data_IF_610513480510
#
_entry.id   IF_610513480510
#
_cell.length_a   1.000
_cell.length_b   1.000
_cell.length_c   1.000
_cell.angle_alpha   90.00
_cell.angle_beta   90.00
_cell.angle_gamma   90.00
#
_symmetry.space_group_name_H-M   'P 1'
#
loop_
_entity.id
_entity.type
_entity.pdbx_description
1 polymer ?
#
# COMPACT_ATOMS: atom_id res chain seq x y z
N UNK A 1 23.35 13.88 41.86
CA UNK A 1 21.89 13.60 42.28
C UNK A 1 21.81 12.31 42.71
N UNK A 2 20.95 12.24 43.67
CA UNK A 2 20.04 10.89 43.69
C UNK A 2 18.87 10.35 42.89
N UNK A 3 19.24 9.21 42.16
CA UNK A 3 18.59 8.48 41.39
C UNK A 3 16.96 8.03 41.95
N UNK A 4 16.51 8.35 41.45
CA UNK A 4 14.65 8.32 41.96
C UNK A 4 14.84 6.76 41.73
N UNK A 5 14.01 5.57 42.85
CA UNK A 5 14.12 4.36 42.69
C UNK A 5 13.38 3.74 41.47
N UNK A 6 12.29 4.45 41.16
CA UNK A 6 11.72 3.96 39.54
C UNK A 6 13.04 4.52 38.26
N UNK A 7 14.09 5.17 38.84
CA UNK A 7 14.37 5.54 37.12
C UNK A 7 15.44 4.66 37.12
N UNK A 8 15.16 4.35 35.21
CA UNK A 8 16.05 3.23 34.53
C UNK A 8 17.24 2.72 35.19
N UNK A 9 18.43 3.95 34.97
CA UNK A 9 19.76 3.76 35.40
C UNK A 9 19.87 3.06 37.30
N UNK A 10 18.87 3.39 37.67
CA UNK A 10 18.87 2.66 39.10
C UNK A 10 18.61 1.37 39.03
N UNK A 11 17.27 1.04 38.42
CA UNK A 11 16.84 -0.35 38.25
C UNK A 11 18.25 -1.37 37.25
N UNK A 12 19.15 -0.82 36.33
CA UNK A 12 19.73 -1.24 35.61
C UNK A 12 20.96 -1.68 36.85
N UNK A 13 20.86 -0.44 37.53
CA UNK A 13 22.25 -1.15 38.69
C UNK A 13 21.94 -2.19 39.73
N UNK A 14 21.03 -1.89 40.33
CA UNK A 14 20.26 -2.79 41.34
C UNK A 14 18.97 -4.08 40.78
N UNK A 15 18.38 -4.24 39.61
CA UNK A 15 17.24 -5.23 39.52
C UNK A 15 17.56 -5.64 37.89
N UNK A 16 18.57 -5.94 37.18
CA UNK A 16 19.07 -6.14 35.90
C UNK A 16 17.80 -7.49 35.36
N UNK A 17 18.14 -8.48 36.09
CA UNK A 17 17.44 -9.70 36.08
C UNK A 17 16.10 -9.14 35.63
N UNK A 18 15.26 -8.70 36.58
CA UNK A 18 13.97 -8.09 35.92
C UNK A 18 14.09 -6.94 34.71
N UNK A 19 14.65 -6.33 34.66
CA UNK A 19 14.90 -5.52 33.49
C UNK A 19 15.16 -6.46 32.06
N UNK A 20 15.97 -7.60 32.06
CA UNK A 20 15.91 -8.56 30.82
C UNK A 20 14.99 -9.62 30.91
N UNK A 21 13.94 -9.68 32.12
CA UNK A 21 12.67 -10.21 32.10
C UNK A 21 11.39 -9.39 31.53
N UNK A 22 11.74 -8.22 31.70
CA UNK A 22 10.79 -7.33 31.20
C UNK A 22 10.85 -6.89 29.78
N UNK A 23 12.39 -6.92 29.01
CA UNK A 23 12.71 -6.54 27.58
C UNK A 23 12.63 -7.90 26.58
N UNK A 24 12.26 -8.86 27.56
CA UNK A 24 11.30 -9.96 27.04
C UNK A 24 9.66 -10.16 26.74
N UNK A 25 9.42 -9.82 27.93
CA UNK A 25 7.72 -9.65 27.49
C UNK A 25 7.17 -8.03 26.79
N UNK A 26 7.50 -7.07 27.54
CA UNK A 26 7.43 -6.13 26.74
C UNK A 26 8.53 -4.68 26.23
N UNK A 27 8.88 -5.07 25.29
CA UNK A 27 10.11 -4.36 24.68
C UNK A 27 9.92 -2.52 24.53
N UNK A 28 8.83 -2.52 24.51
CA UNK A 28 8.35 -0.99 24.28
C UNK A 28 8.65 -0.45 25.43
N UNK A 29 7.85 -1.04 27.16
CA UNK A 29 8.02 -0.31 27.90
C UNK A 29 9.31 -0.12 28.38
N UNK A 30 10.53 -0.94 28.16
CA UNK A 30 12.33 -0.85 28.12
C UNK A 30 12.62 0.56 27.88
N UNK A 31 12.10 0.87 26.82
CA UNK A 31 12.12 1.91 26.35
C UNK A 31 11.93 2.96 26.55
N UNK A 32 10.92 3.12 26.91
CA UNK A 32 9.60 4.15 27.51
C UNK A 32 10.22 4.56 28.74
N UNK A 33 10.80 3.56 29.28
CA UNK A 33 11.40 3.93 31.21
C UNK A 33 12.69 4.42 30.75
N UNK A 34 13.30 4.15 29.49
CA UNK A 34 15.17 4.54 29.61
C UNK A 34 14.93 6.32 28.77
N UNK A 35 13.68 6.48 28.03
CA UNK A 35 13.39 7.82 27.43
C UNK A 35 13.01 8.43 28.88
N UNK A 36 12.07 8.15 29.64
CA UNK A 36 11.79 9.07 31.13
C UNK A 36 13.09 9.22 32.01
N UNK A 37 13.95 8.29 31.76
CA UNK A 37 14.92 8.35 32.54
C UNK A 37 16.10 9.70 31.64
N UNK A 38 16.00 9.58 31.35
CA UNK A 38 16.99 10.68 29.85
C UNK A 38 16.23 11.84 30.05
N UNK A 39 15.26 12.20 30.15
CA UNK A 39 14.76 13.64 29.87
C UNK A 39 13.58 13.68 28.90
N UNK A 40 13.04 12.27 28.43
CA UNK A 40 11.87 12.04 27.33
C UNK A 40 12.37 12.04 26.17
N UNK A 41 13.72 12.32 25.91
CA UNK A 41 14.16 12.15 24.45
C UNK A 41 15.65 11.77 23.96
N UNK A 42 15.64 10.67 23.42
CA UNK A 42 17.10 10.16 23.26
C UNK A 42 17.57 9.37 21.76
N UNK A 43 18.46 9.71 21.11
CA UNK A 43 18.59 8.85 19.70
C UNK A 43 19.21 7.11 19.89
N UNK A 44 18.92 6.93 18.65
CA UNK A 44 19.10 5.34 18.45
C UNK A 44 20.38 4.86 18.81
N UNK A 45 21.31 5.64 18.56
CA UNK A 45 22.92 4.84 19.21
C UNK A 45 22.86 5.34 20.70
N UNK A 46 21.79 6.31 21.27
CA UNK A 46 22.45 6.08 22.46
C UNK A 46 21.51 5.00 23.50
N UNK A 47 20.37 4.75 22.83
CA UNK A 47 19.50 3.83 23.32
C UNK A 47 20.50 2.84 22.78
N UNK A 48 20.91 2.02 22.12
CA UNK A 48 21.97 1.08 21.65
C UNK A 48 23.26 1.01 22.77
N UNK A 49 23.73 1.91 23.15
CA UNK A 49 24.67 2.34 23.90
C UNK A 49 24.15 1.59 25.45
N UNK A 50 22.91 2.00 25.85
CA UNK A 50 22.18 1.78 27.39
C UNK A 50 21.81 0.54 27.27
N UNK A 51 21.45 -0.35 26.28
CA UNK A 51 20.50 -1.56 26.18
C UNK A 51 21.14 -2.82 25.53
N UNK A 52 22.33 -2.49 24.50
CA UNK A 52 22.58 -3.43 23.85
C UNK A 52 23.94 -3.89 24.88
N UNK A 53 24.11 -5.27 25.06
CA UNK A 53 25.33 -5.73 25.66
C UNK A 53 24.78 -5.72 27.34
N UNK A 54 24.19 -5.01 27.84
CA UNK A 54 24.61 -4.87 29.08
C UNK A 54 22.51 -5.50 29.07
N UNK A 55 21.68 -5.11 28.83
CA UNK A 55 20.23 -5.54 28.80
C UNK A 55 19.47 -6.83 28.34
N UNK A 56 19.96 -6.68 26.78
CA UNK A 56 19.68 -7.40 25.94
C UNK A 56 21.09 -7.75 25.39
N UNK A 57 21.11 -8.93 25.03
CA UNK A 57 22.66 -10.01 24.35
C UNK A 57 22.87 -9.32 23.03
N UNK A 58 24.35 -8.92 22.90
CA UNK A 58 24.35 -8.30 21.45
C UNK A 58 24.14 -9.31 19.98
N UNK A 59 23.85 -10.59 20.38
CA UNK A 59 23.49 -11.52 19.03
C UNK A 59 21.77 -11.14 19.12
N UNK A 60 21.24 -10.87 20.20
CA UNK A 60 20.00 -10.74 20.01
C UNK A 60 19.11 -9.56 19.40
N UNK A 61 20.36 -8.55 19.81
CA UNK A 61 19.87 -7.34 19.83
C UNK A 61 18.98 -6.55 18.85
N UNK A 62 19.16 -6.84 17.63
CA UNK A 62 18.61 -6.70 16.24
C UNK A 62 17.50 -6.51 16.11
N UNK A 63 17.29 -7.90 16.41
CA UNK A 63 15.74 -8.83 16.47
C UNK A 63 14.85 -7.70 17.48
N UNK A 64 15.73 -7.87 18.35
CA UNK A 64 14.69 -6.98 19.51
C UNK A 64 14.22 -5.98 18.74
N UNK A 65 15.35 -5.20 18.88
CA UNK A 65 15.37 -3.51 18.25
C UNK A 65 14.23 -3.60 17.01
N UNK A 66 14.08 -4.41 15.95
CA UNK A 66 12.86 -4.10 15.51
C UNK A 66 11.59 -4.43 15.75
N UNK A 67 11.50 -5.61 16.55
CA UNK A 67 9.83 -5.97 17.37
C UNK A 67 9.45 -5.24 18.58
N UNK A 68 10.72 -4.13 19.32
CA UNK A 68 10.46 -2.46 19.97
C UNK A 68 9.81 -1.48 19.23
N UNK A 69 10.52 -1.59 17.97
CA UNK A 69 9.95 -0.32 17.42
C UNK A 69 8.38 -0.64 16.45
N UNK A 70 8.40 -2.07 16.45
CA UNK A 70 7.21 -2.40 16.16
C UNK A 70 5.86 -1.60 17.14
N UNK A 71 6.46 -2.35 18.35
CA UNK A 71 5.59 -2.19 19.56
C UNK A 71 5.52 -0.94 20.01
N UNK A 72 6.33 0.22 19.84
CA UNK A 72 6.08 1.53 19.87
C UNK A 72 5.66 2.39 19.48
N UNK A 73 5.73 1.92 18.07
CA UNK A 73 4.96 2.28 17.31
C UNK A 73 3.23 2.11 16.98
N UNK A 74 2.89 1.19 18.05
CA UNK A 74 1.83 0.96 18.27
C UNK A 74 0.97 1.22 19.67
N UNK A 75 1.91 1.26 20.89
CA UNK A 75 1.33 2.19 21.95
C UNK A 75 1.46 3.82 21.28
N UNK A 76 1.86 4.47 20.82
CA UNK A 76 1.57 5.72 20.24
C UNK A 76 2.38 6.46 21.54
N UNK A 77 3.09 6.46 22.47
CA UNK A 77 3.18 7.04 23.56
C UNK A 77 4.50 7.82 23.07
N UNK A 78 5.44 7.19 22.18
CA UNK A 78 6.80 7.33 22.07
C UNK A 78 6.58 7.87 20.38
N UNK A 79 7.20 9.25 20.18
CA UNK A 79 7.58 9.35 18.58
C UNK A 79 8.83 8.16 18.45
N UNK A 80 8.54 7.45 16.76
CA UNK A 80 9.58 6.12 16.54
C UNK A 80 10.45 7.51 15.18
N UNK A 81 11.21 7.88 15.33
CA UNK A 81 11.72 8.04 13.85
C UNK A 81 11.69 7.32 12.39
N UNK A 82 11.88 7.73 11.42
CA UNK A 82 12.03 7.38 10.30
C UNK A 82 13.50 6.84 9.78
N UNK A 83 14.43 8.15 10.57
CA UNK A 83 15.41 7.92 10.34
C UNK A 83 16.41 7.72 11.69
N UNK A 84 17.88 7.31 11.66
CA UNK A 84 18.57 6.81 12.51
C UNK A 84 19.35 7.89 13.27
N UNK A 85 19.63 8.95 12.22
CA UNK A 85 20.15 10.45 12.99
C UNK A 85 19.29 11.17 14.09
N UNK A 86 17.80 11.29 13.69
CA UNK A 86 16.48 11.21 14.92
C UNK A 86 16.62 10.86 15.96
N UNK A 87 16.16 11.71 16.85
CA UNK A 87 16.11 11.50 18.39
C UNK A 87 14.77 10.25 18.39
N UNK A 88 14.47 9.41 19.36
CA UNK A 88 13.02 9.48 19.79
C UNK A 88 12.93 9.76 21.15
N UNK A 89 11.40 10.61 21.24
CA UNK A 89 10.99 11.47 22.24
C UNK A 89 9.48 10.95 23.01
N UNK A 90 9.28 11.02 24.13
CA UNK A 90 7.72 10.33 24.67
C UNK A 90 7.12 11.81 24.13
N UNK A 91 5.75 11.25 23.84
CA UNK A 91 4.75 12.13 23.77
C UNK A 91 4.30 12.27 25.41
N UNK A 92 3.79 13.73 25.57
CA UNK A 92 2.63 13.98 26.17
C UNK A 92 1.86 12.99 27.07
N UNK A 93 1.79 12.45 27.66
CA UNK A 93 0.86 11.67 28.32
C UNK A 93 -0.88 12.14 28.34
N UNK A 94 -1.16 13.14 28.30
CA UNK A 94 -2.26 13.72 27.79
C UNK A 94 -2.98 13.37 26.68
N UNK A 95 -2.61 13.21 25.72
CA UNK A 95 -2.94 13.16 24.58
C UNK A 95 -4.10 12.41 24.36
N UNK A 96 -4.86 12.04 23.93
CA UNK A 96 -5.90 10.94 23.18
C UNK A 96 -5.63 10.22 21.91
N UNK A 97 -5.81 9.16 21.92
CA UNK A 97 -5.35 7.91 21.08
C UNK A 97 -5.90 8.94 19.25
N UNK A 98 -6.71 9.65 19.38
CA UNK A 98 -7.34 10.49 18.04
C UNK A 98 -6.00 11.71 18.29
N UNK A 99 -5.99 12.27 19.03
CA UNK A 99 -4.63 13.36 19.02
C UNK A 99 -3.66 12.76 19.05
N UNK A 100 -2.99 11.38 19.35
CA UNK A 100 -1.85 11.23 18.93
C UNK A 100 -1.88 10.80 17.26
N UNK A 101 -2.69 10.53 16.54
CA UNK A 101 -2.84 10.17 15.43
C UNK A 101 -2.74 11.31 14.50
N UNK A 102 -3.51 12.43 15.08
CA UNK A 102 -3.52 13.61 14.23
C UNK A 102 -1.91 14.41 14.40
N UNK A 103 -1.19 14.01 15.41
CA UNK A 103 -0.11 14.38 15.69
C UNK A 103 0.86 13.33 14.35
N UNK A 104 1.17 11.88 14.44
CA UNK A 104 1.55 11.43 13.40
C UNK A 104 1.46 11.78 12.35
N UNK A 105 0.21 12.66 11.79
CA UNK A 105 -0.07 12.67 10.22
C UNK A 105 0.73 13.86 9.99
N UNK A 106 0.46 14.54 11.23
CA UNK A 106 1.64 15.90 10.62
C UNK A 106 2.66 15.49 10.65
N UNK A 107 3.63 15.09 11.23
CA UNK A 107 5.08 14.53 11.68
C UNK A 107 5.29 13.63 10.62
N UNK A 108 4.26 12.98 9.91
CA UNK A 108 4.80 11.85 8.66
C UNK A 108 5.31 12.91 7.47
N UNK A 109 6.41 12.32 7.21
CA UNK A 109 7.53 12.88 6.29
C UNK A 109 6.58 12.77 4.48
N UNK A 110 6.42 11.38 4.43
CA UNK A 110 5.61 11.25 3.57
C UNK A 110 4.18 10.96 2.87
N UNK A 111 4.11 11.53 1.68
CA UNK A 111 2.62 10.72 1.49
C UNK A 111 1.43 9.81 1.56
N UNK A 112 2.42 8.22 1.72
CA UNK A 112 2.21 7.08 1.65
C UNK A 112 2.16 6.87 3.64
N UNK A 113 3.07 7.53 4.03
CA UNK A 113 2.83 7.71 5.41
C UNK A 113 1.75 7.99 6.30
N UNK A 114 1.56 9.20 5.60
CA UNK A 114 0.36 9.96 5.63
C UNK A 114 -0.99 8.96 5.63
N UNK A 115 -0.86 8.66 4.59
CA UNK A 115 -2.33 7.47 3.82
C UNK A 115 -2.18 6.14 4.94
N UNK A 116 -1.28 5.60 5.58
CA UNK A 116 -1.37 4.59 6.93
C UNK A 116 -2.13 5.28 8.02
N UNK A 117 -1.54 6.57 7.87
CA UNK A 117 -1.86 7.37 9.61
C UNK A 117 -3.37 7.54 9.52
N UNK A 118 -4.02 7.78 8.36
CA UNK A 118 -5.49 7.92 7.53
C UNK A 118 -6.15 6.83 7.91
N UNK A 119 -5.65 5.46 7.29
CA UNK A 119 -5.98 3.92 7.55
C UNK A 119 -6.61 3.98 9.37
N UNK A 120 -5.41 4.51 9.83
CA UNK A 120 -5.74 4.28 11.82
C UNK A 120 -6.37 5.22 11.99
N UNK A 121 -6.64 6.41 11.30
CA UNK A 121 -7.91 7.48 11.64
C UNK A 121 -9.00 6.57 11.85
N UNK A 122 -9.01 6.69 10.07
CA UNK A 122 -10.80 5.67 10.08
C UNK A 122 -11.25 4.94 10.90
N UNK A 123 -10.33 3.96 11.31
CA UNK A 123 -10.99 3.13 12.71
C UNK A 123 -11.27 3.97 13.49
N UNK A 124 -10.99 4.98 14.42
CA UNK A 124 -11.37 5.63 15.01
C UNK A 124 -12.00 6.80 14.74
N UNK A 125 -12.86 6.76 13.37
CA UNK A 125 -13.66 7.84 13.10
C UNK A 125 -14.54 8.60 13.96
N UNK A 126 -15.59 8.10 14.35
CA UNK A 126 -16.27 8.11 15.90
C UNK A 126 -15.47 9.52 17.01
N UNK A 127 -14.14 9.07 17.52
CA UNK A 127 -13.57 9.54 18.20
C UNK A 127 -13.01 10.38 17.91
N UNK A 128 -12.74 10.79 16.73
CA UNK A 128 -12.33 11.82 15.83
C UNK A 128 -13.19 13.24 15.57
N UNK A 129 -14.46 12.45 14.81
CA UNK A 129 -15.66 13.38 14.36
C UNK A 129 -15.75 14.27 16.34
N UNK A 130 -16.14 12.91 17.27
CA UNK A 130 -16.08 13.78 18.45
C UNK A 130 -14.88 15.05 18.72
N UNK A 131 -13.79 15.00 18.22
CA UNK A 131 -13.23 16.01 18.46
C UNK A 131 -12.40 17.25 18.08
N UNK A 132 -13.14 18.41 18.82
CA UNK A 132 -13.57 19.66 18.08
C UNK A 132 -12.73 20.00 16.51
N UNK A 133 -13.46 20.36 15.47
CA UNK A 133 -11.96 21.04 14.51
C UNK A 133 -11.22 20.35 13.95
N UNK A 134 -10.54 19.68 14.42
CA UNK A 134 -9.84 18.10 13.90
C UNK A 134 -10.13 17.74 12.26
N UNK A 135 -11.57 17.15 12.46
CA UNK A 135 -11.62 16.74 11.11
C UNK A 135 -11.24 17.87 10.10
N UNK A 136 -11.90 19.12 10.06
CA UNK A 136 -11.65 20.00 8.83
C UNK A 136 -10.09 20.48 8.87
N UNK A 137 -9.50 20.60 10.25
CA UNK A 137 -8.03 21.03 10.21
C UNK A 137 -7.29 19.54 9.29
N UNK A 138 -7.41 18.28 9.43
CA UNK A 138 -7.06 17.40 8.40
C UNK A 138 -7.22 17.58 7.26
N UNK A 139 -8.40 17.50 7.06
CA UNK A 139 -8.92 17.74 5.54
C UNK A 139 -7.95 18.81 4.99
N UNK A 140 -7.69 19.92 5.53
CA UNK A 140 -7.35 21.03 4.99
C UNK A 140 -5.74 20.74 4.48
N UNK A 141 -5.51 20.49 5.78
CA UNK A 141 -3.94 19.48 5.74
C UNK A 141 -3.73 18.69 4.28
N UNK A 142 -4.77 17.59 4.13
CA UNK A 142 -4.60 17.07 3.49
C UNK A 142 -4.76 17.40 1.36
N UNK A 143 -5.52 18.25 1.55
CA UNK A 143 -5.42 19.23 0.56
C UNK A 143 -4.43 20.11 0.28
N UNK A 144 -3.26 20.20 1.23
CA UNK A 144 -2.41 21.28 1.18
C UNK A 144 -1.16 20.72 0.35
N UNK A 145 -1.25 19.37 0.94
CA UNK A 145 0.22 18.22 0.60
C UNK A 145 -0.32 17.28 -0.70
N UNK A 146 -1.63 17.53 -0.85
CA UNK A 146 -2.01 17.36 -1.80
C UNK A 146 -1.71 17.25 -3.41
N UNK A 147 -2.08 18.74 -3.02
CA UNK A 147 -2.08 19.64 -4.00
C UNK A 147 -0.59 20.27 -4.68
N UNK A 148 0.03 20.15 -3.17
CA UNK A 148 1.71 19.90 -3.71
C UNK A 148 2.69 18.99 -4.50
N UNK A 149 1.99 17.54 -4.07
CA UNK A 149 2.32 16.79 -4.55
C UNK A 149 1.37 15.79 -5.68
N UNK A 150 0.62 16.58 -6.59
CA UNK A 150 0.69 16.41 -7.83
C UNK A 150 1.39 16.23 -9.06
N UNK A 151 2.10 16.73 -8.84
CA UNK A 151 3.27 17.15 -10.26
C UNK A 151 4.42 15.59 -10.07
N UNK A 152 5.00 15.43 -8.65
CA UNK A 152 6.00 14.60 -8.61
C UNK A 152 5.64 13.32 -7.60
N UNK A 153 4.33 13.09 -7.44
CA UNK A 153 3.84 12.03 -6.54
C UNK A 153 2.30 11.35 -6.72
N UNK A 154 2.14 11.54 -7.97
CA UNK A 154 0.64 11.46 -8.49
C UNK A 154 -0.05 10.20 -7.92
N UNK A 155 1.14 9.09 -7.72
CA UNK A 155 0.30 7.61 -7.12
C UNK A 155 0.03 8.04 -6.02
N UNK A 156 0.97 8.70 -4.96
CA UNK A 156 0.64 9.06 -3.63
C UNK A 156 0.13 9.71 -3.24
N UNK A 157 -0.57 10.73 -4.21
CA UNK A 157 -1.70 11.71 -3.78
C UNK A 157 -2.65 10.77 -4.44
N UNK A 158 -3.31 9.82 -5.32
CA UNK A 158 -4.29 9.17 -5.41
C UNK A 158 -4.50 8.63 -4.30
N UNK A 159 -3.67 7.45 -3.58
CA UNK A 159 -3.63 7.01 -2.50
C UNK A 159 -4.36 7.88 -0.95
N UNK A 160 -3.81 8.91 -1.15
CA UNK A 160 -3.66 10.41 -0.17
C UNK A 160 -5.25 10.41 0.00
N UNK A 161 -5.88 10.53 -1.35
CA UNK A 161 -7.41 11.15 -1.39
C UNK A 161 -8.37 10.43 -1.40
N UNK A 162 -8.09 8.81 -1.82
CA UNK A 162 -8.72 7.64 -1.76
C UNK A 162 -8.46 7.40 -0.34
N UNK A 163 -8.13 8.05 0.60
CA UNK A 163 -8.04 7.87 2.40
C UNK A 163 -8.68 8.19 2.69
N UNK A 164 -8.69 9.83 2.70
CA UNK A 164 -9.71 10.71 2.75
C UNK A 164 -10.73 10.38 2.41
N UNK A 165 -11.43 10.37 1.23
CA UNK A 165 -12.44 10.05 0.67
C UNK A 165 -13.24 8.67 2.01
N UNK A 166 -12.77 7.49 2.09
CA UNK A 166 -13.07 6.20 2.67
C UNK A 166 -13.16 7.20 4.27
N UNK A 167 -12.51 7.84 4.78
CA UNK A 167 -12.63 8.33 6.20
C UNK A 167 -13.46 9.25 6.10
N UNK A 168 -13.93 9.95 5.51
CA UNK A 168 -15.22 10.85 5.01
C UNK A 168 -16.39 9.68 5.15
N UNK A 169 -16.39 8.91 4.72
CA UNK A 169 -17.44 7.87 4.26
C UNK A 169 -17.26 6.87 5.75
N UNK A 170 -16.61 7.34 6.57
CA UNK A 170 -16.43 6.30 8.34
C UNK A 170 -17.30 7.22 9.29
N UNK A 171 -17.51 8.35 8.62
CA UNK A 171 -18.13 9.83 9.72
C UNK A 171 -19.32 9.75 8.86
N UNK A 172 -20.33 10.35 10.50
CA UNK A 172 -21.32 10.59 9.95
C UNK A 172 -22.12 11.82 9.44
N UNK A 173 -21.08 13.06 9.97
CA UNK A 173 -21.46 14.31 9.90
C UNK A 173 -20.40 15.38 9.07
N UNK A 174 -19.54 14.18 8.48
CA UNK A 174 -18.46 15.00 7.88
C UNK A 174 -18.86 14.97 6.08
N UNK A 175 -18.49 16.13 5.73
CA UNK A 175 -19.25 16.12 3.70
C UNK A 175 -17.50 17.12 3.81
N UNK A 176 -17.50 16.89 1.91
CA UNK A 176 -16.05 17.22 1.18
C UNK A 176 -17.28 18.75 1.22
N UNK A 177 -16.30 19.86 0.98
CA UNK A 177 -16.52 21.15 0.15
C UNK A 177 -16.68 20.78 -0.93
N UNK A 178 -17.74 21.54 -1.97
CA UNK A 178 -17.64 21.84 -3.63
C UNK A 178 -16.40 21.66 -3.96
N UNK A 179 -15.49 22.71 -3.25
CA UNK A 179 -14.09 23.07 -4.09
C UNK A 179 -13.18 22.42 -3.80
N UNK A 180 -13.39 21.07 -2.91
CA UNK A 180 -12.12 20.19 -2.05
C UNK A 180 -11.70 19.38 -3.40
N UNK A 181 -10.29 19.41 -3.33
CA UNK A 181 -9.61 18.60 -5.09
C UNK A 181 -9.85 16.96 -4.67
N UNK A 182 -11.10 16.95 -5.63
CA UNK A 182 -11.39 15.41 -5.85
C UNK A 182 -10.32 14.64 -6.20
N UNK A 183 -10.67 13.06 -6.73
CA UNK A 183 -9.74 12.20 -7.10
C UNK A 183 -10.20 12.51 -8.94
N UNK A 184 -11.25 12.67 -9.24
CA UNK A 184 -11.56 13.33 -10.87
C UNK A 184 -10.55 14.66 -11.38
N UNK A 185 -10.68 15.22 -10.41
CA UNK A 185 -9.46 16.30 -10.90
C UNK A 185 -8.28 15.80 -11.08
N UNK A 186 -7.23 15.34 -9.84
CA UNK A 186 -6.26 14.74 -10.29
C UNK A 186 -6.26 13.74 -11.28
N UNK A 187 -6.73 12.76 -11.45
CA UNK A 187 -6.92 12.13 -12.93
C UNK A 187 -6.96 12.76 -14.33
N UNK A 188 -8.21 13.52 -13.98
CA UNK A 188 -8.25 14.38 -15.65
C UNK A 188 -7.31 15.09 -15.15
N UNK A 189 -6.15 16.35 -14.50
CA UNK A 189 -4.61 16.43 -14.53
C UNK A 189 -3.78 15.92 -14.89
N UNK A 190 -3.72 14.81 -14.95
CA UNK A 190 -2.37 13.60 -14.82
C UNK A 190 -2.22 14.11 -16.17
N UNK A 191 -0.98 13.98 -16.76
CA UNK A 191 -0.16 14.06 -18.09
C UNK A 191 0.41 13.16 -18.46
N UNK A 192 0.84 12.27 -17.36
CA UNK A 192 1.88 10.82 -17.35
C UNK A 192 0.78 9.27 -17.63
N UNK A 193 1.63 8.40 -17.58
CA UNK A 193 1.06 6.92 -17.52
C UNK A 193 0.37 6.73 -16.45
N UNK A 194 -0.99 6.25 -15.83
CA UNK A 194 -1.52 6.21 -14.99
C UNK A 194 -1.15 4.96 -14.13
N UNK A 195 -0.78 3.84 -15.28
CA UNK A 195 -0.50 1.98 -14.48
C UNK A 195 0.44 2.14 -13.58
N UNK A 196 1.17 2.74 -13.74
CA UNK A 196 2.49 2.96 -13.02
C UNK A 196 2.20 3.26 -11.32
N UNK A 197 1.35 4.41 -11.45
CA UNK A 197 1.02 5.12 -10.47
C UNK A 197 0.21 4.29 -9.66
N UNK A 198 -0.39 3.48 -9.61
CA UNK A 198 -1.30 2.16 -8.75
C UNK A 198 -0.36 1.17 -8.55
N UNK A 199 1.24 0.79 -8.79
CA UNK A 199 1.90 0.22 -8.24
C UNK A 199 2.15 0.19 -6.60
N UNK A 200 1.72 -0.96 -5.98
CA UNK A 200 2.41 -1.10 -4.44
C UNK A 200 0.69 -0.53 -3.92
N UNK A 201 -0.42 0.09 -4.52
CA UNK A 201 -1.44 0.24 -4.20
C UNK A 201 -2.31 -0.31 -3.08
N UNK A 202 -3.20 -0.72 -1.95
CA UNK A 202 -4.22 -1.46 -1.83
C UNK A 202 -5.24 -2.01 -2.91
N UNK A 203 -5.80 -2.90 -2.95
CA UNK A 203 -7.04 -3.30 -3.83
C UNK A 203 -7.96 -2.21 -3.58
N UNK A 204 -8.53 -2.04 -2.64
CA UNK A 204 -9.27 -1.24 -2.35
C UNK A 204 -9.31 0.28 -3.22
N UNK A 205 -8.22 0.64 -2.43
CA UNK A 205 -7.42 2.35 -2.93
C UNK A 205 -7.76 2.36 -4.72
N UNK A 206 -7.44 1.30 -5.04
CA UNK A 206 -7.41 1.38 -6.83
C UNK A 206 -8.26 1.20 -7.39
N UNK A 207 -9.61 0.19 -6.47
CA UNK A 207 -10.97 0.37 -7.00
C UNK A 207 -11.49 1.68 -7.02
N UNK A 208 -11.07 2.36 -5.43
CA UNK A 208 -11.84 3.66 -5.61
C UNK A 208 -11.34 4.57 -6.68
N UNK A 209 -10.17 4.58 -6.85
CA UNK A 209 -9.23 5.44 -7.73
C UNK A 209 -10.22 4.84 -9.49
N UNK A 210 -10.35 3.91 -9.59
CA UNK A 210 -10.95 3.39 -10.94
C UNK A 210 -12.54 3.94 -11.51
N UNK A 211 -12.95 3.98 -10.03
CA UNK A 211 -14.36 4.06 -9.75
C UNK A 211 -14.69 5.43 -10.40
N UNK A 212 -13.47 6.72 -10.14
CA UNK A 212 -13.61 8.00 -10.46
C UNK A 212 -13.25 8.28 -11.80
N UNK A 213 -13.16 7.56 -12.91
CA UNK A 213 -12.38 7.20 -14.17
C UNK A 213 -13.50 7.92 -14.81
N UNK A 214 -14.79 7.69 -14.84
CA UNK A 214 -16.26 8.16 -15.19
C UNK A 214 -16.48 9.32 -15.55
N UNK A 215 -16.17 10.26 -14.20
CA UNK A 215 -16.41 11.44 -13.84
C UNK A 215 -15.32 12.33 -14.24
N UNK A 216 -13.95 12.13 -14.47
CA UNK A 216 -12.50 12.25 -14.91
C UNK A 216 -12.46 12.37 -16.25
N UNK A 217 -13.17 11.63 -17.14
CA UNK A 217 -13.16 11.24 -18.73
C UNK A 217 -14.46 11.65 -19.31
N UNK A 218 -15.49 11.59 -19.05
CA UNK A 218 -16.45 11.40 -19.19
C UNK A 218 -16.50 9.96 -20.31
N UNK A 219 -16.84 10.96 -21.52
CA UNK A 219 -17.07 9.63 -22.77
C UNK A 219 -15.75 8.64 -23.40
N UNK A 220 -14.58 9.32 -22.87
CA UNK A 220 -13.51 9.09 -22.74
C UNK A 220 -12.86 7.61 -21.98
N UNK A 221 -13.96 7.07 -20.93
CA UNK A 221 -13.04 7.10 -19.50
C UNK A 221 -13.19 5.41 -19.86
N UNK A 222 -13.62 4.75 -20.87
CA UNK A 222 -13.38 3.57 -21.43
C UNK A 222 -12.51 3.21 -21.70
N UNK A 223 -11.90 4.22 -22.99
CA UNK A 223 -10.49 4.10 -23.41
C UNK A 223 -9.66 4.09 -22.39
N UNK A 224 -9.80 5.19 -21.27
CA UNK A 224 -8.66 5.82 -20.59
C UNK A 224 -8.88 3.71 -19.52
N UNK A 225 -9.43 3.61 -18.83
CA UNK A 225 -9.28 2.33 -18.39
C UNK A 225 -9.03 1.30 -18.98
N UNK A 226 -9.16 0.89 -19.98
CA UNK A 226 -8.83 -0.35 -20.48
C UNK A 226 -7.48 0.26 -21.12
N UNK A 227 -6.93 1.37 -21.26
CA UNK A 227 -5.35 1.38 -22.12
C UNK A 227 -4.52 1.23 -20.16
N UNK A 228 -5.11 0.96 -19.29
CA UNK A 228 -4.47 1.00 -17.79
C UNK A 228 -4.70 -0.72 -17.89
N UNK A 229 -6.08 -1.23 -17.93
CA UNK A 229 -5.61 -2.21 -18.05
C UNK A 229 -4.75 -3.35 -18.59
N UNK A 230 -4.15 -3.22 -19.31
CA UNK A 230 -3.43 -3.57 -20.32
C UNK A 230 -1.63 -3.54 -19.71
N UNK A 231 -1.48 -2.81 -18.96
CA UNK A 231 -0.49 -2.49 -17.51
C UNK A 231 -0.44 -2.07 -16.60
N UNK A 232 -1.76 -2.47 -15.63
CA UNK A 232 -1.73 -2.39 -14.19
C UNK A 232 -1.09 -4.06 -13.86
N UNK A 233 -0.71 -4.50 -12.53
CA UNK A 233 -0.61 -5.16 -12.07
C UNK A 233 -1.78 -6.14 -12.02
N UNK A 234 -1.38 -7.27 -11.02
CA UNK A 234 -2.32 -8.14 -11.21
C UNK A 234 -3.62 -8.01 -10.42
N UNK A 235 -3.35 -7.10 -9.47
CA UNK A 235 -4.78 -6.39 -8.40
C UNK A 235 -5.30 -5.61 -9.35
N UNK A 236 -4.93 -4.55 -10.12
CA UNK A 236 -5.47 -3.71 -10.99
C UNK A 236 -6.36 -4.42 -12.16
N UNK A 237 -5.87 -5.04 -12.29
CA UNK A 237 -6.43 -6.45 -13.45
C UNK A 237 -7.69 -6.89 -13.14
N UNK A 238 -7.85 -6.96 -11.59
CA UNK A 238 -8.68 -7.60 -11.21
C UNK A 238 -9.79 -6.90 -10.89
N UNK A 239 -9.60 -5.80 -10.38
CA UNK A 239 -10.28 -4.01 -10.06
C UNK A 239 -11.01 -3.68 -11.04
N UNK A 240 -10.78 -3.63 -12.10
CA UNK A 240 -10.93 -3.08 -13.55
C UNK A 240 -11.96 -3.99 -14.13
N UNK A 241 -11.85 -5.14 -14.02
CA UNK A 241 -12.55 -6.61 -14.42
C UNK A 241 -13.65 -6.88 -13.67
N UNK A 242 -13.66 -6.65 -11.92
CA UNK A 242 -14.86 -6.49 -11.78
C UNK A 242 -15.70 -5.17 -11.66
N UNK A 243 -15.13 -4.08 -11.56
CA UNK A 243 -15.22 -2.52 -12.25
C UNK A 243 -16.45 -2.60 -13.23
N UNK A 244 -16.11 -3.63 -14.43
CA UNK A 244 -16.88 -3.87 -15.43
C UNK A 244 -17.94 -4.53 -15.16
N UNK A 245 -17.79 -5.94 -14.36
CA UNK A 245 -18.58 -7.01 -14.39
C UNK A 245 -20.00 -6.38 -13.20
N UNK A 246 -19.80 -5.18 -12.18
CA UNK A 246 -20.66 -4.43 -11.31
C UNK A 246 -21.18 -3.46 -11.97
N UNK A 247 -20.86 -2.94 -13.16
CA UNK A 247 -21.68 -1.92 -14.31
C UNK A 247 -22.55 -2.54 -15.30
N UNK A 248 -22.23 -4.51 -15.48
CA UNK A 248 -23.13 -5.12 -16.55
C UNK A 248 -21.81 -5.19 -17.89
N UNK A 249 -20.74 -3.99 -18.24
CA UNK A 249 -19.80 -3.71 -19.26
C UNK A 249 -19.27 -5.12 -19.85
N UNK A 250 -19.27 -6.21 -19.07
CA UNK A 250 -18.04 -6.96 -19.57
C UNK A 250 -17.51 -7.61 -20.83
N UNK A 251 -18.82 -6.94 -21.51
CA UNK A 251 -18.62 -7.29 -22.69
C UNK A 251 -17.77 -6.42 -23.71
N UNK A 252 -17.82 -5.24 -23.31
CA UNK A 252 -16.89 -3.95 -23.91
C UNK A 252 -15.58 -4.55 -23.27
N UNK A 253 -14.98 -4.86 -21.99
CA UNK A 253 -14.03 -5.76 -21.61
C UNK A 253 -13.16 -6.59 -22.63
N UNK A 254 -14.04 -7.54 -22.92
CA UNK A 254 -14.00 -8.57 -23.67
C UNK A 254 -13.91 -8.26 -25.09
N UNK A 255 -14.31 -7.88 -25.87
CA UNK A 255 -14.04 -6.83 -26.79
C UNK A 255 -12.45 -6.20 -27.10
N UNK A 256 -12.52 -5.51 -25.89
CA UNK A 256 -10.51 -4.79 -25.67
C UNK A 256 -10.12 -5.60 -25.89
N UNK A 257 -10.42 -7.33 -25.00
CA UNK A 257 -9.00 -8.23 -24.93
C UNK A 257 -8.90 -9.12 -25.99
N UNK A 258 -10.29 -9.48 -26.93
CA UNK A 258 -9.56 -9.74 -28.52
C UNK A 258 -9.05 -8.81 -29.12
N UNK A 259 -9.06 -7.72 -29.17
CA UNK A 259 -8.16 -6.80 -29.97
C UNK A 259 -6.84 -6.52 -29.54
N UNK A 260 -6.57 -6.41 -28.37
CA UNK A 260 -5.07 -6.40 -27.58
C UNK A 260 -4.52 -7.99 -27.59
N UNK A 261 -5.05 -8.60 -27.65
CA UNK A 261 -4.35 -10.24 -27.89
C UNK A 261 -4.21 -10.42 -29.86
N UNK A 262 -4.87 -10.47 -30.55
CA UNK A 262 -3.97 -10.05 -31.87
C UNK A 262 -3.24 -8.71 -31.67
N UNK A 263 -3.06 -8.57 -31.12
CA UNK A 263 -2.31 -7.19 -31.46
C UNK A 263 -0.96 -7.39 -30.51
N UNK A 264 -0.86 -8.45 -29.82
CA UNK A 264 0.21 -9.01 -28.98
C UNK A 264 0.69 -7.13 -27.76
N UNK A 265 -0.82 -6.92 -27.12
CA UNK A 265 -1.12 -5.34 -26.62
C UNK A 265 -1.22 -5.83 -25.28
N UNK A 266 -1.38 -6.85 -24.55
CA UNK A 266 -1.64 -6.95 -23.46
C UNK A 266 -0.44 -7.55 -22.38
N UNK A 267 -0.40 -6.75 -21.25
CA UNK A 267 0.62 -7.39 -20.08
C UNK A 267 0.92 -8.97 -19.77
N UNK A 268 1.85 -8.97 -18.97
CA UNK A 268 1.49 -10.32 -18.14
C UNK A 268 0.59 -10.86 -17.03
N UNK A 269 0.57 -9.74 -16.57
CA UNK A 269 -0.96 -9.96 -15.38
C UNK A 269 -2.33 -9.92 -15.84
N UNK A 270 -2.54 -9.31 -17.15
CA UNK A 270 -3.91 -9.26 -17.72
C UNK A 270 -3.64 -10.80 -18.11
N UNK A 271 -2.84 -11.36 -18.71
CA UNK A 271 -2.77 -12.54 -19.23
C UNK A 271 -3.15 -13.24 -18.16
N UNK A 272 -2.57 -13.41 -17.13
CA UNK A 272 -2.29 -14.15 -16.20
C UNK A 272 -4.03 -14.48 -15.73
N UNK A 273 -4.63 -12.70 -15.84
CA UNK A 273 -5.89 -13.18 -15.48
C UNK A 273 -6.31 -13.46 -16.46
N UNK A 274 -6.69 -13.86 -17.72
CA UNK A 274 -7.35 -14.65 -18.51
C UNK A 274 -7.20 -15.67 -18.17
N UNK A 275 -5.70 -16.19 -17.86
CA UNK A 275 -5.45 -17.94 -17.69
C UNK A 275 -6.58 -18.21 -16.74
N UNK A 276 -6.35 -17.41 -15.45
CA UNK A 276 -7.30 -17.71 -13.73
C UNK A 276 -8.81 -17.49 -14.41
N UNK A 277 -9.44 -16.96 -14.89
CA UNK A 277 -11.05 -17.04 -15.17
C UNK A 277 -11.49 -16.98 -16.22
N UNK A 278 -10.58 -17.78 -17.33
CA UNK A 278 -10.77 -19.12 -18.25
C UNK A 278 -12.20 -19.82 -18.37
N UNK A 279 -12.91 -20.57 -17.14
CA UNK A 279 -14.27 -20.63 -16.66
C UNK A 279 -15.44 -20.03 -16.58
N UNK A 280 -14.58 -18.53 -16.03
CA UNK A 280 -15.86 -17.56 -15.77
C UNK A 280 -16.25 -16.40 -16.82
N UNK A 281 -15.33 -15.30 -15.97
CA UNK A 281 -15.46 -13.93 -17.16
C UNK A 281 -14.44 -13.61 -17.87
N UNK A 282 -13.69 -14.32 -18.35
CA UNK A 282 -12.77 -14.83 -19.35
C UNK A 282 -13.25 -15.74 -20.53
N UNK A 283 -13.89 -17.03 -20.37
CA UNK A 283 -14.34 -18.12 -21.08
C UNK A 283 -14.17 -17.66 -22.71
N UNK A 284 -15.31 -16.32 -22.62
CA UNK A 284 -14.98 -16.07 -24.42
C UNK A 284 -13.78 -15.65 -24.85
N UNK A 285 -12.99 -15.10 -23.83
CA UNK A 285 -11.29 -14.42 -25.01
C UNK A 285 -10.58 -15.37 -24.48
N UNK A 286 -10.49 -16.99 -24.08
CA UNK A 286 -9.56 -17.86 -23.34
C UNK A 286 -9.37 -18.81 -24.74
N UNK A 287 -8.41 -18.57 -25.51
CA UNK A 287 -7.83 -19.55 -26.79
C UNK A 287 -6.89 -19.58 -26.87
N UNK A 288 -6.20 -20.15 -27.96
CA UNK A 288 -4.85 -20.31 -28.13
C UNK A 288 -4.24 -18.78 -28.58
N UNK A 289 -4.63 -17.75 -28.95
CA UNK A 289 -4.39 -16.62 -29.06
C UNK A 289 -3.60 -16.16 -27.99
N UNK A 290 -4.32 -16.35 -26.43
CA UNK A 290 -3.95 -16.19 -25.35
C UNK A 290 -2.48 -17.01 -25.27
N UNK A 291 -2.50 -18.17 -25.38
CA UNK A 291 -1.01 -18.81 -25.41
C UNK A 291 0.00 -18.55 -26.23
N UNK A 292 -0.17 -18.00 -27.50
CA UNK A 292 0.88 -17.32 -28.32
C UNK A 292 1.05 -15.80 -27.84
N UNK A 293 0.45 -14.92 -26.93
CA UNK A 293 0.30 -13.76 -26.52
C UNK A 293 1.18 -14.04 -25.58
N UNK A 294 0.78 -15.10 -24.80
CA UNK A 294 2.02 -15.64 -23.09
C UNK A 294 3.18 -15.34 -23.89
N UNK A 295 3.53 -16.50 -25.03
CA UNK A 295 4.61 -16.90 -26.08
C UNK A 295 5.69 -15.72 -25.96
N UNK A 296 4.99 -14.99 -26.32
CA UNK A 296 5.59 -13.24 -27.06
C UNK A 296 5.85 -12.58 -26.10
N UNK A 297 5.18 -12.49 -24.86
CA UNK A 297 5.95 -11.17 -23.56
C UNK A 297 6.86 -11.92 -23.01
N UNK A 298 6.85 -13.51 -22.67
CA UNK A 298 8.25 -14.46 -22.01
C UNK A 298 8.92 -14.23 -22.62
N UNK A 299 8.90 -13.97 -24.10
CA UNK A 299 10.08 -13.98 -25.21
C UNK A 299 10.97 -12.78 -24.98
N UNK A 300 9.83 -11.70 -24.90
CA UNK A 300 10.26 -10.49 -25.03
C UNK A 300 10.90 -9.81 -23.62
N UNK A 301 10.00 -10.48 -22.29
CA UNK A 301 11.12 -10.28 -21.20
C UNK A 301 12.32 -11.22 -20.73
N UNK A 302 12.42 -11.89 -21.41
CA UNK A 302 13.98 -12.83 -21.56
C UNK A 302 14.89 -11.90 -22.26
N UNK A 303 14.36 -10.95 -23.36
CA UNK A 303 15.27 -10.05 -23.64
C UNK A 303 15.64 -9.09 -23.28
N UNK A 304 14.36 -8.40 -22.69
CA UNK A 304 14.71 -7.26 -21.92
C UNK A 304 16.24 -7.05 -20.57
N UNK A 305 17.02 -6.22 -20.60
CA UNK A 305 18.03 -6.13 -19.49
C UNK A 305 17.14 -5.75 -18.36
N UNK A 306 15.57 -5.95 -18.17
CA UNK A 306 15.59 -5.22 -16.94
C UNK A 306 14.92 -6.39 -16.31
N UNK A 307 14.24 -5.88 -14.91
CA UNK A 307 13.59 -7.24 -14.13
C UNK A 307 12.36 -7.61 -14.43
N UNK A 308 13.03 -9.52 -14.85
CA UNK A 308 11.54 -10.35 -15.17
C UNK A 308 9.98 -9.97 -14.60
N UNK A 309 9.12 -9.69 -15.62
CA UNK A 309 7.71 -8.96 -15.11
C UNK A 309 6.77 -10.24 -15.74
N UNK A 310 7.45 -11.24 -16.03
CA UNK A 310 6.68 -12.53 -16.92
C UNK A 310 6.64 -13.60 -15.84
N UNK A 311 7.34 -13.53 -14.80
CA UNK A 311 7.90 -14.41 -13.70
C UNK A 311 6.90 -15.01 -13.19
N UNK A 312 5.77 -14.65 -12.89
CA UNK A 312 4.56 -15.02 -12.25
C UNK A 312 3.53 -15.50 -13.05
N UNK A 313 3.49 -15.12 -14.76
CA UNK A 313 2.86 -15.89 -15.81
C UNK A 313 3.55 -17.06 -15.93
N UNK A 314 4.43 -17.40 -15.94
CA UNK A 314 5.48 -18.82 -15.72
C UNK A 314 5.59 -19.67 -14.70
N UNK A 315 5.41 -19.02 -13.71
CA UNK A 315 5.09 -20.15 -12.63
C UNK A 315 3.46 -20.53 -12.94
N UNK A 316 2.36 -19.66 -13.25
CA UNK A 316 1.29 -19.72 -13.47
C UNK A 316 1.04 -21.48 -14.21
N UNK A 317 1.78 -21.19 -15.63
CA UNK A 317 2.01 -22.14 -16.18
C UNK A 317 2.60 -23.21 -16.01
N UNK A 318 3.53 -23.49 -14.74
CA UNK A 318 4.31 -24.53 -14.23
C UNK A 318 3.39 -25.06 -13.40
N UNK A 319 2.40 -24.03 -12.41
CA UNK A 319 1.86 -24.90 -11.43
C UNK A 319 0.05 -25.69 -11.83
N UNK A 320 -0.10 -24.96 -12.71
CA UNK A 320 -1.34 -25.07 -13.61
C UNK A 320 -1.25 -26.72 -14.82
N UNK A 321 -0.98 -27.51 -14.52
CA UNK A 321 -0.77 -28.41 -15.82
C UNK A 321 -1.69 -28.76 -16.71
N UNK A 322 -3.17 -28.58 -16.39
CA UNK A 322 -4.26 -28.75 -17.36
C UNK A 322 -4.10 -27.22 -18.18
N UNK A 323 -3.58 -25.90 -17.88
CA UNK A 323 -3.19 -24.90 -18.75
C UNK A 323 -3.58 -24.90 -20.17
N UNK A 324 -2.06 -25.54 -20.29
CA UNK A 324 -1.45 -25.51 -21.64
C UNK A 324 -2.86 -26.51 -22.62
N UNK A 325 -3.14 -27.63 -21.70
CA UNK A 325 -4.19 -28.34 -22.64
C UNK A 325 -5.36 -27.80 -22.88
N UNK A 326 -5.51 -26.71 -22.26
CA UNK A 326 -6.93 -26.18 -22.13
C UNK A 326 -6.97 -24.99 -23.32
N UNK A 327 -5.41 -24.09 -23.31
CA UNK A 327 -5.25 -23.38 -23.97
C UNK A 327 -5.33 -23.66 -26.19
N UNK A 328 -4.73 -25.17 -25.82
CA UNK A 328 -4.76 -25.97 -26.90
C UNK A 328 -6.25 -26.82 -27.23
N UNK A 329 -7.18 -26.79 -26.85
CA UNK A 329 -8.37 -27.01 -27.52
C UNK A 329 -9.01 -26.80 -28.31
N UNK A 330 -9.14 -27.89 -28.46
CA UNK A 330 -9.77 -27.51 -30.13
C UNK A 330 -8.92 -26.69 -31.23
N UNK A 331 -7.97 -26.83 -31.06
CA UNK A 331 -6.83 -26.07 -31.78
C UNK A 331 -6.42 -27.02 -32.86
N UNK A 332 -6.03 -26.24 -34.71
CA UNK A 332 -5.60 -27.08 -35.68
C UNK A 332 -4.10 -27.87 -35.55
N UNK A 333 -3.94 -28.91 -35.98
CA UNK A 333 -2.27 -29.18 -35.78
C UNK A 333 -1.17 -28.61 -36.07
N UNK A 334 -1.35 -27.94 -36.92
CA UNK A 334 -0.66 -26.85 -37.13
C UNK A 334 -0.19 -25.64 -35.87
N UNK A 335 -1.13 -25.16 -36.22
CA UNK A 335 -0.82 -24.60 -34.58
C UNK A 335 -0.56 -24.82 -33.31
N UNK A 336 -0.90 -26.03 -33.19
CA UNK A 336 -0.72 -26.82 -32.00
C UNK A 336 1.28 -27.04 -32.32
N UNK A 337 1.86 -27.34 -33.11
CA UNK A 337 2.92 -27.15 -33.62
C UNK A 337 3.94 -25.76 -33.73
N UNK A 338 3.52 -25.21 -34.30
CA UNK A 338 3.96 -23.66 -33.64
C UNK A 338 3.61 -23.17 -32.38
N UNK A 339 2.95 -23.52 -31.48
CA UNK A 339 3.10 -22.81 -30.15
C UNK A 339 4.44 -24.04 -29.30
N UNK A 340 4.26 -25.23 -30.00
CA UNK A 340 5.31 -26.14 -29.18
C UNK A 340 6.65 -25.80 -29.39
N UNK A 341 6.85 -25.18 -31.13
CA UNK A 341 8.19 -24.30 -31.02
C UNK A 341 9.02 -23.54 -29.83
#
# INVERSE_FOLDING_TARGET
EALEPDDFRAHKIEQIEELRALAQSDPADVVIRTLESHGGSMKPDQIDRELCGSVIAKEDYKKWWDRAKKVLRETHRVVVPSKRNEPLVLRDTDLSPVQTLLADFEEAHNLRDKAKVLDDLRKNAQALEAENGAVNKLLSAIEEVSRKGIKLHLGSVLDLLAGRDELIEAMKDSELAASALRLQDVLAGASGPIAPEMAGLPAARQRRIYEAFPEAFGEEWVERILAVFDRVGTRGVAEIAKMFADRNEMDTLLTHIRTALSRHALGPDALSWICREREKSAKDVFSHEVGSAILSVIEQDSTDEGPRRSLRLQNLLMEDRSLVADLLHEVDLNEVRNFAR
#
